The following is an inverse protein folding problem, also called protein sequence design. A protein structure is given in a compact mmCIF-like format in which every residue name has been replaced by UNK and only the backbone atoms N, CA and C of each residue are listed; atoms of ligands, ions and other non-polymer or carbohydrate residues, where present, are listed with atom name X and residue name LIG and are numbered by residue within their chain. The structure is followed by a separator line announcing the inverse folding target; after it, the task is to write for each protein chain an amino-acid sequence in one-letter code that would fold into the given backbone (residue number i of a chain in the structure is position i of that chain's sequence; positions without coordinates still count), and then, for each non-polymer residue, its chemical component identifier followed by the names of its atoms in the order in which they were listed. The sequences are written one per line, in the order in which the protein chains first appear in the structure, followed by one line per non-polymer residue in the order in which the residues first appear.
data_IF_524871698321
#
_entry.id   IF_524871698321
#
_cell.length_a   1.000
_cell.length_b   1.000
_cell.length_c   1.000
_cell.angle_alpha   90.00
_cell.angle_beta   90.00
_cell.angle_gamma   90.00
#
_symmetry.space_group_name_H-M   'P 1'
#
loop_
_entity.id
_entity.type
_entity.pdbx_description
1 polymer ?
#
# COMPACT_ATOMS: atom_id res chain seq x y z
N UNK A 1 -16.50 0.64 7.41
CA UNK A 1 -14.81 -0.24 7.69
C UNK A 1 -14.75 -0.39 9.23
N UNK A 2 -14.63 -1.87 9.65
CA UNK A 2 -13.74 -1.77 10.61
C UNK A 2 -12.48 -1.64 11.17
N UNK A 3 -12.30 -2.02 12.21
CA UNK A 3 -10.21 -2.01 12.60
C UNK A 3 -10.38 -3.63 12.03
N UNK A 4 -10.83 -4.91 12.02
CA UNK A 4 -10.56 -6.14 11.21
C UNK A 4 -10.57 -6.07 9.80
N UNK A 5 -11.29 -5.51 8.82
CA UNK A 5 -11.10 -5.05 7.81
C UNK A 5 -10.19 -3.95 7.18
N UNK A 6 -9.96 -2.83 8.07
CA UNK A 6 -8.68 -2.40 7.78
C UNK A 6 -7.20 -3.04 7.95
N UNK A 7 -7.02 -4.31 9.38
CA UNK A 7 -6.21 -4.98 9.00
C UNK A 7 -5.90 -6.21 7.83
N UNK A 8 -7.21 -6.57 7.40
CA UNK A 8 -7.36 -7.57 6.19
C UNK A 8 -6.89 -6.19 4.87
N UNK A 9 -6.83 -5.50 4.77
CA UNK A 9 -6.96 -4.77 4.24
C UNK A 9 -5.26 -4.41 3.60
N UNK A 10 -4.83 -3.90 4.81
CA UNK A 10 -3.33 -3.80 5.09
C UNK A 10 -1.76 -4.65 5.49
N UNK A 11 -2.56 -5.57 5.97
CA UNK A 11 -1.59 -6.40 6.70
C UNK A 11 -1.04 -7.13 5.61
N UNK A 12 0.48 -7.81 5.58
CA UNK A 12 1.01 -8.87 5.00
C UNK A 12 0.53 -10.35 5.01
N UNK A 13 -0.08 -10.44 6.56
CA UNK A 13 -0.42 -11.61 7.12
C UNK A 13 -1.69 -12.08 6.24
N UNK A 14 -2.75 -11.18 5.72
CA UNK A 14 -3.96 -10.97 5.24
C UNK A 14 -3.40 -11.80 3.69
N UNK A 15 -4.00 -13.16 3.45
CA UNK A 15 -3.52 -13.05 1.97
C UNK A 15 -4.79 -12.74 1.02
N UNK A 16 -5.87 -11.68 1.65
CA UNK A 16 -6.24 -10.76 0.81
C UNK A 16 -5.77 -9.28 0.55
N UNK A 17 -4.49 -8.99 1.41
CA UNK A 17 -3.96 -7.51 1.39
C UNK A 17 -3.52 -7.24 0.03
N UNK A 18 -3.61 -6.15 -0.33
CA UNK A 18 -2.40 -5.51 -1.42
C UNK A 18 -0.91 -6.24 -1.22
N UNK A 19 -0.68 -6.11 -0.28
CA UNK A 19 0.99 -6.26 -0.50
C UNK A 19 1.67 -7.62 -0.43
N UNK A 20 0.11 -9.02 0.12
CA UNK A 20 0.10 -10.42 -0.34
C UNK A 20 0.43 -10.51 -1.86
N UNK A 21 -0.74 -9.91 -2.81
CA UNK A 21 -0.49 -9.84 -4.31
C UNK A 21 0.72 -9.29 -4.59
N UNK A 22 1.29 -8.08 -4.25
CA UNK A 22 2.93 -7.43 -4.76
C UNK A 22 3.52 -8.38 -4.41
N UNK A 23 4.38 -8.92 -3.22
CA UNK A 23 5.14 -9.57 -3.34
C UNK A 23 5.19 -11.16 -3.81
N UNK A 24 3.69 -11.90 -3.85
CA UNK A 24 4.45 -13.09 -4.40
C UNK A 24 3.52 -13.44 -5.45
N UNK A 25 2.66 -12.57 -6.30
CA UNK A 25 2.52 -12.33 -8.00
C UNK A 25 2.79 -11.53 -8.38
N UNK A 26 3.39 -10.42 -8.35
CA UNK A 26 4.12 -8.80 -9.12
C UNK A 26 3.36 -8.17 -9.46
N UNK A 27 1.82 -8.59 -8.92
CA UNK A 27 0.83 -7.99 -9.51
C UNK A 27 0.26 -6.58 -8.95
N UNK A 28 0.38 -5.42 -9.92
CA UNK A 28 -0.67 -4.46 -9.64
C UNK A 28 -1.96 -4.33 -9.89
N UNK A 29 -2.74 -4.32 -8.44
CA UNK A 29 -4.35 -3.99 -9.09
C UNK A 29 -4.30 -2.89 -8.69
N UNK A 30 -5.43 -2.19 -9.16
CA UNK A 30 -5.86 -0.63 -9.46
C UNK A 30 -7.07 -0.80 -7.64
N UNK A 31 -8.02 -1.82 -8.01
CA UNK A 31 -8.96 -2.03 -7.06
C UNK A 31 -7.88 -2.29 -5.78
N UNK A 32 -7.27 -3.24 -5.36
CA UNK A 32 -6.85 -3.20 -4.05
C UNK A 32 -6.06 -2.01 -3.70
N UNK A 33 -5.18 -1.16 -4.17
CA UNK A 33 -4.67 0.58 -4.03
C UNK A 33 -5.84 1.12 -3.86
N UNK A 34 -6.72 0.99 -4.52
CA UNK A 34 -8.18 1.69 -4.27
C UNK A 34 -8.86 1.03 -2.97
N UNK A 35 -8.51 0.54 -2.88
CA UNK A 35 -8.85 -0.05 -1.32
C UNK A 35 -7.89 0.41 -0.17
N UNK A 36 -6.63 0.30 -0.88
CA UNK A 36 -5.83 1.19 0.14
C UNK A 36 -5.94 2.01 0.75
N UNK A 37 -6.17 2.84 -0.27
CA UNK A 37 -6.52 4.67 -0.50
C UNK A 37 -7.75 4.93 1.06
N UNK A 38 -8.73 4.07 0.93
CA UNK A 38 -9.73 3.88 1.40
C UNK A 38 -9.91 3.53 2.94
N UNK A 39 -8.77 2.39 3.16
CA UNK A 39 -8.18 1.96 4.36
C UNK A 39 -7.44 3.32 4.82
N UNK A 40 -6.51 4.06 4.40
CA UNK A 40 -5.49 4.83 4.57
C UNK A 40 -6.70 6.22 5.05
N UNK A 41 -6.83 6.44 4.55
CA UNK A 41 -8.60 7.50 4.75
C UNK A 41 -8.91 7.18 5.98
N UNK A 42 -9.53 6.35 6.13
CA UNK A 42 -10.49 5.85 7.68
C UNK A 42 -9.29 5.79 8.60
N UNK A 43 -7.90 5.49 8.55
CA UNK A 43 -6.88 5.27 9.49
C UNK A 43 -6.77 6.53 10.03
N UNK A 44 -6.46 7.81 9.54
CA UNK A 44 -5.61 8.81 9.31
C UNK A 44 -7.28 9.53 10.39
N UNK A 45 -8.44 9.29 9.59
CA UNK A 45 -10.01 10.04 10.36
C UNK A 45 -10.12 9.03 11.91
N UNK A 46 -9.40 7.80 12.22
CA UNK A 46 -10.25 7.44 13.42
C UNK A 46 -8.92 7.14 14.00
N UNK A 47 -7.93 7.17 13.98
CA UNK A 47 -6.68 6.83 14.79
C UNK A 47 -6.64 6.93 15.93
N UNK A 48 -7.04 7.76 16.76
CA UNK A 48 -7.10 8.49 18.16
C UNK A 48 -7.83 7.84 18.64
N UNK A 49 -8.84 6.47 18.16
CA UNK A 49 -10.14 5.93 18.63
C UNK A 49 -9.07 4.29 18.23
N UNK A 50 -7.63 4.28 18.07
CA UNK A 50 -6.91 2.81 17.78
C UNK A 50 -6.17 2.55 18.87
N UNK A 51 -5.99 1.45 19.60
CA UNK A 51 -4.71 1.35 20.47
C UNK A 51 -3.28 1.53 19.80
N UNK A 52 -2.86 2.29 20.39
CA UNK A 52 -1.22 2.43 20.93
C UNK A 52 -0.64 1.76 19.78
N UNK A 53 -0.30 0.96 19.87
CA UNK A 53 0.63 -0.72 19.69
C UNK A 53 0.51 -0.93 18.14
N UNK A 54 -1.50 -0.84 17.75
CA UNK A 54 -2.19 -1.09 16.52
C UNK A 54 -1.72 -0.21 15.80
N UNK A 55 -2.08 1.24 16.50
CA UNK A 55 -2.05 2.37 15.45
C UNK A 55 -0.41 2.42 14.68
N UNK A 56 1.01 1.91 15.40
CA UNK A 56 2.01 1.79 15.44
C UNK A 56 2.05 0.22 14.10
N UNK A 57 1.94 -0.32 14.26
CA UNK A 57 1.74 -1.77 13.40
C UNK A 57 1.03 -1.09 12.03
N UNK A 58 -0.37 -0.58 12.72
CA UNK A 58 -0.84 0.30 11.22
C UNK A 58 -0.02 1.11 10.24
N UNK A 59 0.88 1.48 10.86
CA UNK A 59 1.69 2.58 9.80
C UNK A 59 2.83 2.13 9.52
N UNK A 60 3.19 0.95 9.93
CA UNK A 60 4.39 0.07 9.58
C UNK A 60 3.62 -0.66 7.88
N UNK A 61 2.62 -1.24 8.62
CA UNK A 61 1.74 -2.32 7.29
C UNK A 61 1.34 -1.07 6.12
N UNK A 62 1.30 0.16 6.16
CA UNK A 62 1.00 1.20 5.30
C UNK A 62 2.49 1.47 4.29
N UNK A 63 3.56 1.52 5.01
CA UNK A 63 4.54 2.46 4.79
C UNK A 63 5.63 1.37 3.90
N UNK A 64 5.46 -0.12 4.67
CA UNK A 64 5.66 -1.37 3.45
C UNK A 64 5.05 -1.87 2.50
N UNK A 65 3.62 -2.01 2.24
CA UNK A 65 2.52 -1.46 1.38
C UNK A 65 3.20 -0.67 -0.14
N UNK A 66 3.74 0.82 0.41
CA UNK A 66 4.14 1.83 -0.71
C UNK A 66 5.50 1.18 -1.10
N UNK A 67 6.12 1.05 -0.04
CA UNK A 67 7.54 0.61 -0.30
C UNK A 67 7.90 -0.32 -1.24
N UNK A 68 6.77 -1.36 -0.94
CA UNK A 68 6.83 -2.45 -2.15
C UNK A 68 6.44 -2.08 -3.49
N UNK A 69 5.49 -1.23 -2.80
CA UNK A 69 4.85 -0.45 -4.57
C UNK A 69 5.78 -0.20 -5.49
N UNK A 70 6.63 0.91 -4.51
CA UNK A 70 7.53 1.93 -5.32
C UNK A 70 8.72 0.83 -6.25
N UNK A 71 9.31 -0.35 -5.15
CA UNK A 71 9.99 -1.24 -5.33
C UNK A 71 9.93 -1.96 -6.88
N UNK A 72 8.45 -2.24 -6.86
CA UNK A 72 7.82 -3.55 -8.19
C UNK A 72 7.83 -2.17 -9.61
N UNK A 73 7.94 -0.43 -9.36
CA UNK A 73 7.63 0.49 -10.18
C UNK A 73 9.23 0.03 -11.09
N UNK A 74 10.35 0.61 -10.14
CA UNK A 74 11.72 0.21 -10.75
C UNK A 74 11.66 -0.73 -11.38
N UNK A 75 11.50 -2.39 -10.76
CA UNK A 75 11.58 -3.42 -11.70
C UNK A 75 10.63 -3.70 -12.98
N UNK A 76 9.73 -3.09 -13.20
CA UNK A 76 9.09 -3.81 -14.13
C UNK A 76 9.44 -1.85 -15.69
N UNK A 77 11.01 -1.28 -14.52
CA UNK A 77 11.76 -0.60 -16.02
C UNK A 77 12.46 -1.05 -16.92
N UNK A 78 12.81 -2.61 -16.28
CA UNK A 78 13.97 -3.75 -17.17
C UNK A 78 12.33 -4.96 -17.25
N UNK A 79 12.50 -4.87 -18.71
CA UNK A 79 11.09 -6.02 -19.08
C UNK A 79 12.12 -7.38 -18.83
N UNK A 80 13.25 -8.20 -18.63
CA UNK A 80 13.67 -8.94 -18.10
C UNK A 80 13.73 -9.45 -16.25
N UNK A 81 13.81 -8.34 -15.55
CA UNK A 81 12.90 -8.32 -14.66
C UNK A 81 12.71 -9.27 -14.13
N UNK A 82 12.61 -10.36 -13.04
CA UNK A 82 11.66 -11.47 -12.56
C UNK A 82 10.65 -10.82 -11.81
N UNK A 83 10.87 -9.67 -10.97
CA UNK A 83 9.95 -8.65 -10.25
C UNK A 83 9.35 -7.58 -11.38
N UNK A 84 9.16 -7.91 -12.26
CA UNK A 84 8.37 -6.99 -13.25
C UNK A 84 7.15 -6.83 -13.02
N UNK A 85 5.79 -6.04 -13.47
CA UNK A 85 4.79 -5.81 -13.19
C UNK A 85 4.28 -6.54 -14.27
N UNK A 86 2.99 -7.69 -14.13
CA UNK A 86 2.20 -8.09 -15.55
C UNK A 86 0.65 -7.93 -14.58
N UNK A 87 0.11 -7.45 -15.63
CA UNK A 87 0.34 -6.53 -16.75
C UNK A 87 1.19 -5.10 -16.39
N UNK A 88 1.88 -4.76 -17.44
CA UNK A 88 2.89 -3.40 -16.95
C UNK A 88 1.58 -2.25 -17.16
N UNK A 89 2.20 -1.21 -16.25
CA UNK A 89 1.58 0.20 -16.08
C UNK A 89 2.06 1.13 -17.09
N UNK A 90 0.94 2.44 -17.28
CA UNK A 90 1.57 3.11 -18.08
C UNK A 90 2.61 3.86 -17.45
N UNK A 91 3.36 4.97 -17.85
CA UNK A 91 4.01 5.73 -17.40
C UNK A 91 3.78 6.77 -16.40
N UNK A 92 1.92 7.22 -16.84
CA UNK A 92 1.31 7.71 -16.18
C UNK A 92 0.80 7.54 -14.89
N UNK A 93 0.58 6.42 -15.38
CA UNK A 93 -0.47 5.19 -13.96
C UNK A 93 0.87 5.42 -12.74
N UNK A 94 2.26 4.95 -13.52
CA UNK A 94 3.26 4.79 -12.27
C UNK A 94 3.38 6.17 -11.47
N UNK A 95 3.65 7.21 -12.16
CA UNK A 95 3.45 8.63 -11.81
C UNK A 95 2.56 9.48 -10.96
N UNK A 96 0.81 8.92 -10.98
CA UNK A 96 -0.07 9.19 -10.39
C UNK A 96 0.16 8.47 -9.12
N UNK A 97 0.32 7.18 -9.07
CA UNK A 97 0.42 6.00 -8.28
C UNK A 97 1.68 6.70 -7.14
N UNK A 98 2.59 7.07 -7.45
CA UNK A 98 3.96 7.54 -6.71
C UNK A 98 3.29 8.93 -6.19
N UNK A 99 2.52 9.78 -6.48
CA UNK A 99 2.15 10.90 -6.27
C UNK A 99 0.92 10.75 -5.18
N UNK A 100 -0.10 9.90 -5.24
CA UNK A 100 -0.74 9.27 -4.32
C UNK A 100 0.34 8.92 -2.85
N UNK A 101 0.96 7.71 -2.85
CA UNK A 101 2.14 7.27 -1.94
C UNK A 101 2.88 8.14 -1.59
N UNK A 102 3.21 9.07 -1.87
CA UNK A 102 4.06 10.08 -1.50
C UNK A 102 3.08 11.17 -0.20
N UNK A 103 1.92 11.80 -1.04
CA UNK A 103 1.19 12.29 0.21
C UNK A 103 1.16 11.64 1.32
N UNK A 104 0.35 10.70 1.14
CA UNK A 104 0.43 9.33 2.11
C UNK A 104 1.35 9.48 3.00
N UNK A 105 2.30 8.74 2.43
CA UNK A 105 3.61 8.74 3.15
C UNK A 105 3.97 10.13 4.06
N UNK A 106 4.29 11.13 3.53
CA UNK A 106 4.55 12.69 4.57
C UNK A 106 3.30 12.70 5.46
N UNK A 107 2.12 12.53 5.28
CA UNK A 107 1.20 12.68 5.77
C UNK A 107 1.53 11.34 7.26
N UNK A 108 1.79 10.26 6.98
CA UNK A 108 1.84 9.11 7.78
C UNK A 108 2.54 9.50 8.80
N UNK A 109 3.89 9.82 8.17
CA UNK A 109 5.32 10.13 9.04
C UNK A 109 5.07 11.67 9.87
N UNK A 110 3.90 12.20 9.79
CA UNK A 110 4.06 13.51 10.71
C UNK A 110 2.78 13.50 11.72
N UNK A 111 2.19 12.35 11.59
CA UNK A 111 1.65 11.98 12.25
C UNK A 111 1.81 11.62 14.10
N UNK A 112 1.34 12.83 15.01
CA UNK A 112 1.71 12.41 16.42
C UNK A 112 1.02 11.71 17.33
#
# INVERSE_FOLDING_TARGET
MDNKNLIDIVSASSKKSFIYHLHYRNKFSKQKFNAIKKAYKFYIKHQSEIDKNMQLQLRKDFINTFMHTLFLFVCDSDKDDVFKITPSLSIEEKNNIYFDIREMTDILLNLS
#
